data_IF_706918432127
#
_entry.id   IF_706918432127
#
_cell.length_a   1.000
_cell.length_b   1.000
_cell.length_c   1.000
_cell.angle_alpha   90.00
_cell.angle_beta   90.00
_cell.angle_gamma   90.00
#
_symmetry.space_group_name_H-M   'P 1'
#
loop_
_entity.id
_entity.type
_entity.pdbx_description
1 polymer ?
#
# COMPACT_ATOMS: atom_id res chain seq x y z
N UNK A 1 13.53 16.79 0.10
CA UNK A 1 12.83 18.11 0.60
C UNK A 1 12.31 17.22 2.27
N UNK A 2 11.91 19.06 2.62
CA UNK A 2 11.66 18.48 4.37
C UNK A 2 10.01 18.18 3.92
N UNK A 3 9.58 17.93 2.63
CA UNK A 3 7.78 17.19 2.59
C UNK A 3 8.47 16.33 2.69
N UNK A 4 9.35 15.65 1.53
CA UNK A 4 9.21 13.91 1.65
C UNK A 4 9.67 13.15 2.95
N UNK A 5 10.26 13.97 3.61
CA UNK A 5 11.02 13.47 4.79
C UNK A 5 9.77 13.29 5.59
N UNK A 6 8.93 14.36 5.71
CA UNK A 6 7.88 14.52 6.89
C UNK A 6 6.86 13.55 6.05
N UNK A 7 6.41 13.04 5.21
CA UNK A 7 5.74 12.40 4.35
C UNK A 7 6.21 10.55 4.55
N UNK A 8 7.46 10.18 4.40
CA UNK A 8 8.16 9.24 4.49
C UNK A 8 7.77 8.85 6.38
N UNK A 9 8.02 9.93 6.98
CA UNK A 9 8.07 9.56 8.55
C UNK A 9 7.21 9.22 9.07
N UNK A 10 5.83 10.11 8.28
CA UNK A 10 4.28 9.69 8.93
C UNK A 10 3.97 8.18 8.19
N UNK A 11 4.41 8.01 7.26
CA UNK A 11 4.07 6.47 7.23
C UNK A 11 5.14 5.43 7.56
N UNK A 12 6.00 5.54 8.16
CA UNK A 12 6.89 4.67 9.09
C UNK A 12 6.48 4.45 10.29
N UNK A 13 5.56 5.75 10.56
CA UNK A 13 5.23 5.72 12.00
C UNK A 13 3.79 4.88 11.67
N UNK A 14 3.18 4.74 11.13
CA UNK A 14 1.67 4.09 10.73
C UNK A 14 2.46 2.61 10.59
N UNK A 15 3.42 2.10 9.98
CA UNK A 15 3.84 0.70 9.82
C UNK A 15 4.68 0.31 10.94
N UNK A 16 4.88 0.69 11.67
CA UNK A 16 5.62 0.94 12.96
C UNK A 16 4.51 0.16 13.82
N UNK A 17 3.44 1.26 14.20
CA UNK A 17 2.58 0.97 14.91
C UNK A 17 1.76 -0.65 14.32
N UNK A 18 1.37 -0.19 12.90
CA UNK A 18 0.63 -1.97 12.71
C UNK A 18 1.63 -3.34 13.34
N UNK A 19 3.19 -3.05 13.26
CA UNK A 19 4.04 -4.18 13.81
C UNK A 19 3.84 -4.21 15.48
N UNK A 20 3.95 -3.00 16.00
CA UNK A 20 4.12 -3.17 17.10
C UNK A 20 2.82 -3.49 18.03
N UNK A 21 2.02 -3.09 17.22
CA UNK A 21 0.31 -3.30 18.28
C UNK A 21 -0.35 -4.87 17.84
N UNK A 22 0.67 -5.66 16.67
CA UNK A 22 0.22 -6.75 15.96
C UNK A 22 -1.18 -6.80 15.39
N UNK A 23 -0.94 -5.44 14.67
CA UNK A 23 -2.50 -5.28 13.41
C UNK A 23 -1.99 -6.45 12.46
N UNK A 24 -3.11 -7.17 11.91
CA UNK A 24 -3.09 -7.47 10.61
C UNK A 24 -2.50 -7.19 9.40
N UNK A 25 -3.59 -5.86 9.65
CA UNK A 25 -3.15 -4.98 8.35
C UNK A 25 -2.93 -3.70 8.79
N UNK A 26 -2.93 -2.91 7.90
CA UNK A 26 -3.51 -0.89 7.70
C UNK A 26 -3.82 -0.70 6.13
N UNK A 27 -5.34 0.26 6.62
CA UNK A 27 -5.41 0.98 5.50
C UNK A 27 -5.28 1.85 5.63
N UNK A 28 -4.60 2.77 4.61
CA UNK A 28 -3.84 3.98 5.16
C UNK A 28 -4.34 5.05 3.65
N UNK A 29 -4.95 6.85 4.18
CA UNK A 29 -5.29 7.43 3.71
C UNK A 29 -4.50 8.82 3.63
N UNK A 30 -4.27 9.36 2.69
CA UNK A 30 -3.66 11.13 2.73
C UNK A 30 -5.07 11.49 2.62
N UNK A 31 -5.29 12.99 3.30
CA UNK A 31 -6.65 14.00 3.24
C UNK A 31 -7.07 14.43 2.58
N UNK A 32 -5.77 14.66 1.56
CA UNK A 32 -6.66 15.19 0.45
C UNK A 32 -6.90 14.01 -1.32
N UNK A 33 -7.29 13.44 -0.86
CA UNK A 33 -7.73 11.83 -1.66
C UNK A 33 -9.34 12.36 -2.22
N UNK A 34 -9.71 11.98 -3.36
CA UNK A 34 -11.10 12.17 -3.94
C UNK A 34 -11.49 10.39 -3.93
N UNK A 35 -12.29 10.25 -4.09
CA UNK A 35 -12.98 8.70 -4.11
C UNK A 35 -13.58 8.77 -5.28
N UNK A 36 -13.08 7.60 -5.54
CA UNK A 36 -13.72 7.32 -6.53
C UNK A 36 -14.93 6.19 -6.84
N UNK A 37 -15.83 5.99 -8.05
CA UNK A 37 -17.06 5.41 -7.90
C UNK A 37 -16.93 3.36 -7.41
N UNK A 38 -18.27 3.74 -6.31
CA UNK A 38 -18.26 2.76 -5.39
C UNK A 38 -16.94 2.19 -4.50
N UNK A 39 -15.76 3.79 -3.68
CA UNK A 39 -15.03 3.95 -2.83
C UNK A 39 -15.72 2.87 -1.59
N UNK A 40 -16.90 3.39 -1.51
CA UNK A 40 -17.68 2.60 -0.21
C UNK A 40 -17.33 1.14 0.42
N UNK A 41 -17.83 0.42 -1.18
CA UNK A 41 -17.86 -0.58 -0.94
C UNK A 41 -16.54 -1.65 -0.43
N UNK A 42 -15.62 -0.61 -1.11
CA UNK A 42 -13.90 -1.21 -0.59
C UNK A 42 -13.62 -0.39 0.89
N UNK A 43 -14.38 0.63 1.59
CA UNK A 43 -14.01 1.25 2.42
C UNK A 43 -14.90 1.08 4.01
N UNK A 44 -15.79 0.84 3.84
CA UNK A 44 -17.06 0.65 4.91
C UNK A 44 -16.80 -0.73 5.45
N UNK A 45 -16.26 -1.84 4.63
CA UNK A 45 -16.31 -3.17 4.81
C UNK A 45 -15.12 -3.74 4.69
N UNK A 46 -14.80 -4.91 5.24
CA UNK A 46 -13.11 -5.85 5.22
C UNK A 46 -13.29 -6.98 4.10
N UNK A 47 -14.66 -7.58 4.72
CA UNK A 47 -15.10 -8.71 4.19
C UNK A 47 -14.84 -9.27 2.14
N UNK A 48 -14.23 -8.23 1.87
CA UNK A 48 -14.09 -8.70 0.43
C UNK A 48 -12.30 -8.88 0.40
N UNK A 49 -11.52 -8.33 1.59
CA UNK A 49 -9.98 -8.36 1.69
C UNK A 49 -9.81 -9.54 2.15
N UNK A 50 -10.85 -10.04 3.32
CA UNK A 50 -10.59 -11.17 3.82
C UNK A 50 -10.78 -12.20 3.55
N UNK A 51 -11.34 -12.32 2.13
CA UNK A 51 -12.10 -13.61 1.44
C UNK A 51 -10.89 -14.10 0.38
N UNK A 52 -9.91 -12.57 0.07
CA UNK A 52 -9.60 -13.09 -0.95
C UNK A 52 -8.17 -13.09 -0.82
N UNK A 53 -7.49 -12.78 0.35
CA UNK A 53 -6.17 -12.59 0.65
C UNK A 53 -5.96 -13.07 2.65
N UNK A 54 -4.29 -13.74 2.51
CA UNK A 54 -4.44 -14.19 3.78
C UNK A 54 -3.38 -13.18 4.61
N UNK A 55 -3.27 -13.00 5.83
CA UNK A 55 -3.16 -12.12 6.40
C UNK A 55 -1.76 -12.40 6.70
N UNK A 56 -1.17 -13.68 6.26
CA UNK A 56 0.27 -13.94 6.66
C UNK A 56 1.05 -13.80 5.51
N UNK A 57 0.54 -13.56 4.25
CA UNK A 57 1.06 -12.86 3.24
C UNK A 57 1.47 -11.63 3.61
N UNK A 58 2.91 -11.21 2.50
CA UNK A 58 3.60 -9.99 2.60
C UNK A 58 2.92 -9.46 1.10
N UNK A 59 2.23 -8.60 1.31
CA UNK A 59 1.20 -8.00 0.30
C UNK A 59 0.87 -5.80 0.76
N UNK A 60 0.91 -5.57 -0.39
CA UNK A 60 0.53 -4.32 -0.55
C UNK A 60 -0.30 -3.74 -1.39
N UNK A 61 -1.53 -3.96 -1.03
CA UNK A 61 -2.73 -3.25 -2.66
C UNK A 61 -2.43 -2.13 -2.12
N UNK A 62 -2.35 -1.06 -3.46
CA UNK A 62 -2.74 0.33 -3.96
C UNK A 62 -4.12 0.46 -4.22
N UNK A 63 -4.45 1.39 -3.46
CA UNK A 63 -6.17 1.62 -3.73
C UNK A 63 -6.12 3.38 -4.89
N UNK A 64 -4.96 4.00 -5.25
CA UNK A 64 -4.90 5.11 -6.03
C UNK A 64 -4.39 5.17 -7.67
N UNK A 65 -5.60 5.80 -7.97
CA UNK A 65 -4.81 6.02 -9.35
C UNK A 65 -4.16 7.18 -9.73
N UNK A 66 -3.13 7.27 -10.43
CA UNK A 66 -2.59 8.58 -11.61
C UNK A 66 -3.08 9.12 -13.05
N UNK A 67 -3.87 8.39 -13.36
CA UNK A 67 -4.41 8.07 -14.77
C UNK A 67 -3.06 7.49 -15.29
N UNK A 68 -2.49 7.41 -15.19
CA UNK A 68 -1.29 6.74 -16.15
C UNK A 68 -1.03 5.52 -16.33
N UNK A 69 -0.09 5.23 -17.55
CA UNK A 69 0.08 4.14 -17.98
C UNK A 69 1.17 3.60 -16.89
N UNK A 70 0.75 1.96 -16.68
CA UNK A 70 1.26 1.22 -15.59
C UNK A 70 1.85 0.05 -16.43
N UNK A 71 2.88 -0.89 -16.16
CA UNK A 71 3.32 -2.39 -16.17
C UNK A 71 2.59 -3.04 -15.16
N UNK A 72 2.00 -4.13 -16.11
CA UNK A 72 0.93 -4.84 -15.04
C UNK A 72 0.95 -6.67 -15.69
N UNK A 73 1.30 -7.25 -14.92
CA UNK A 73 1.70 -8.93 -14.75
C UNK A 73 0.11 -9.23 -14.15
N UNK A 74 -0.72 -9.87 -14.87
CA UNK A 74 -1.81 -10.77 -14.72
C UNK A 74 -2.04 -11.70 -14.20
N UNK A 75 -2.55 -11.89 -12.98
CA UNK A 75 -2.80 -12.73 -11.74
C UNK A 75 -3.69 -13.60 -12.08
N UNK A 76 -3.85 -14.54 -11.72
CA UNK A 76 -5.23 -15.57 -11.27
C UNK A 76 -5.89 -16.08 -9.83
N UNK A 77 -5.13 -15.70 -8.92
CA UNK A 77 -5.12 -16.31 -7.74
C UNK A 77 -6.50 -15.70 -6.96
N UNK A 78 -6.37 -14.33 -7.31
CA UNK A 78 -7.10 -13.40 -6.23
C UNK A 78 -7.98 -13.03 -7.45
N UNK A 79 -9.63 -13.30 -7.23
CA UNK A 79 -10.30 -13.15 -8.06
C UNK A 79 -10.73 -11.59 -7.66
N UNK A 80 -11.49 -11.28 -9.24
CA UNK A 80 -11.82 -9.61 -8.99
C UNK A 80 -13.12 -9.63 -8.04
N UNK A 81 -13.08 -8.19 -7.69
CA UNK A 81 -14.18 -7.36 -6.93
C UNK A 81 -14.64 -6.35 -7.46
N UNK A 82 -16.12 -5.77 -7.47
CA UNK A 82 -16.46 -4.85 -7.82
C UNK A 82 -16.08 -4.59 -9.17
N UNK A 83 -16.11 -5.42 -10.13
CA UNK A 83 -15.56 -5.06 -11.43
C UNK A 83 -13.89 -4.45 -11.22
N UNK A 84 -13.29 -4.53 -10.26
CA UNK A 84 -11.84 -4.51 -10.39
C UNK A 84 -11.00 -5.58 -10.37
N UNK A 85 -9.92 -5.57 -10.97
CA UNK A 85 -8.80 -6.79 -10.72
C UNK A 85 -8.03 -6.41 -10.03
N UNK A 86 -7.24 -7.33 -9.33
CA UNK A 86 -6.42 -7.69 -8.50
C UNK A 86 -4.73 -7.82 -9.20
N UNK A 87 -4.45 -7.16 -10.50
CA UNK A 87 -2.68 -7.66 -11.68
C UNK A 87 -1.73 -6.82 -10.35
N UNK A 88 -0.74 -7.48 -10.37
CA UNK A 88 0.71 -7.18 -10.11
C UNK A 88 1.36 -6.20 -10.56
N UNK A 89 1.69 -5.20 -9.83
CA UNK A 89 2.38 -3.56 -10.15
C UNK A 89 3.78 -4.27 -10.80
N UNK A 90 4.23 -4.20 -11.78
CA UNK A 90 5.73 -4.48 -12.22
C UNK A 90 6.46 -2.93 -12.59
N UNK A 91 6.43 -1.53 -12.90
CA UNK A 91 6.58 -0.53 -12.84
C UNK A 91 6.43 0.38 -11.42
N UNK A 92 7.47 1.15 -11.79
CA UNK A 92 7.72 2.06 -10.25
C UNK A 92 6.32 2.90 -10.57
N UNK A 93 5.43 3.68 -9.93
CA UNK A 93 4.18 4.42 -9.90
C UNK A 93 4.59 5.33 -8.67
N UNK A 94 4.67 6.78 -9.11
CA UNK A 94 4.20 7.51 -7.82
C UNK A 94 2.92 7.88 -7.32
N UNK A 95 2.86 8.13 -5.63
CA UNK A 95 1.91 8.19 -4.84
C UNK A 95 1.55 7.38 -3.96
N UNK A 96 1.07 7.90 -2.80
CA UNK A 96 0.79 7.31 -1.68
C UNK A 96 -0.36 7.27 -1.08
N UNK A 97 -1.22 8.25 -1.72
CA UNK A 97 -2.22 8.51 -1.26
C UNK A 97 -3.85 7.81 -0.81
N UNK A 98 -3.23 6.54 -1.27
CA UNK A 98 -4.26 5.25 -0.84
C UNK A 98 -3.95 3.78 -1.03
N UNK A 99 -3.54 2.91 0.33
CA UNK A 99 -3.25 1.80 0.43
C UNK A 99 -3.34 0.87 1.28
N UNK A 100 -2.99 -0.42 1.43
CA UNK A 100 -3.26 -1.46 2.45
C UNK A 100 -1.94 -2.18 2.15
N UNK A 101 -1.85 -1.98 3.67
CA UNK A 101 -0.29 -3.30 3.90
C UNK A 101 -0.48 -3.88 4.87
N UNK A 102 0.04 -5.33 4.56
CA UNK A 102 0.17 -6.26 5.77
C UNK A 102 0.90 -6.24 6.67
N UNK A 103 0.79 -6.96 8.05
CA UNK A 103 1.85 -7.01 8.79
C UNK A 103 3.21 -6.96 8.48
N UNK A 104 3.23 -8.16 7.56
CA UNK A 104 4.25 -9.00 7.29
C UNK A 104 5.21 -7.63 6.28
N UNK A 105 4.12 -7.12 5.39
CA UNK A 105 4.76 -5.87 4.63
C UNK A 105 4.99 -4.62 4.99
N UNK A 106 4.50 -4.59 6.01
CA UNK A 106 5.11 -3.35 6.92
C UNK A 106 6.45 -3.92 7.67
N UNK A 107 6.72 -5.02 8.28
CA UNK A 107 7.71 -5.16 8.85
C UNK A 107 8.82 -5.66 8.22
N UNK A 108 8.36 -6.07 6.55
CA UNK A 108 9.92 -5.49 5.52
C UNK A 108 10.11 -4.70 4.74
N UNK A 109 8.74 -3.64 5.01
CA UNK A 109 9.72 -2.18 4.85
C UNK A 109 10.27 -1.82 5.81
N UNK A 110 10.21 -1.77 7.02
CA UNK A 110 11.28 -1.08 7.86
C UNK A 110 12.54 -1.52 7.98
N UNK A 111 12.21 -3.05 8.11
CA UNK A 111 13.67 -3.65 8.02
C UNK A 111 14.13 -3.37 6.56
N UNK A 112 13.62 -3.49 5.80
CA UNK A 112 14.34 -2.36 4.28
C UNK A 112 15.07 -1.10 4.44
N UNK A 113 13.99 -0.17 5.21
CA UNK A 113 14.72 1.23 5.38
C UNK A 113 15.90 1.16 6.39
N UNK A 114 15.84 0.23 7.33
CA UNK A 114 16.91 0.40 8.42
C UNK A 114 18.14 -0.01 8.07
N UNK A 115 18.30 -0.86 6.68
CA UNK A 115 19.48 -1.64 6.28
C UNK A 115 20.02 -0.63 4.75
N UNK A 116 19.39 0.38 3.84
CA UNK A 116 19.56 0.60 2.95
C UNK A 116 20.84 2.14 3.55
N UNK A 117 21.42 2.77 2.69
CA UNK A 117 22.19 3.75 2.71
C UNK A 117 21.36 4.53 3.36
N UNK A 118 21.62 5.88 3.80
CA UNK A 118 20.95 7.36 4.03
C UNK A 118 21.05 7.84 2.44
N UNK A 119 22.19 7.63 1.32
CA UNK A 119 22.16 8.59 0.49
C UNK A 119 20.93 7.45 -0.44
N UNK A 120 20.91 6.49 -0.17
CA UNK A 120 19.89 5.68 -0.95
C UNK A 120 18.73 5.71 -0.47
N UNK A 121 17.98 6.35 0.35
CA UNK A 121 16.59 6.59 0.59
C UNK A 121 15.81 7.53 -0.59
N UNK A 122 14.94 7.02 -1.17
CA UNK A 122 13.91 7.55 -1.76
C UNK A 122 12.45 8.27 -1.16
N UNK A 123 12.17 8.65 -2.11
CA UNK A 123 10.83 8.90 -1.64
C UNK A 123 9.78 7.61 -1.74
N UNK A 124 8.58 8.26 -0.64
CA UNK A 124 7.94 6.71 -0.05
C UNK A 124 6.98 5.99 -0.86
N UNK A 125 6.80 6.65 -2.31
CA UNK A 125 6.08 6.07 -3.23
C UNK A 125 6.71 5.33 -4.21
N UNK A 126 8.28 5.41 -4.44
CA UNK A 126 9.45 4.72 -4.71
C UNK A 126 9.63 3.64 -4.06
N UNK A 127 9.61 3.83 -2.60
CA UNK A 127 10.18 3.16 -2.17
C UNK A 127 8.89 1.64 -2.02
N UNK A 128 7.80 1.54 -2.10
CA UNK A 128 6.45 0.63 -1.79
C UNK A 128 5.92 0.50 -2.91
N UNK A 129 5.72 1.03 -4.15
CA UNK A 129 5.53 1.08 -5.46
C UNK A 129 6.29 1.18 -7.30
#
# INVERSE_FOLDING_TARGET
>A
TKGEKGCLISHFLLWNKCVNENLEYLKIFEDDVILGENAEVFLAQDEWLKTRFDFNDIFIIRLETFLRPVKLEKQTKIPPFNSRNFDILKSTHWGTAGYIISQGAAKYVIEYLKNIPSDEIVAVDELIF
#
